data_IF_373862936154
#
_entry.id   IF_373862936154
#
_cell.length_a   1.000
_cell.length_b   1.000
_cell.length_c   1.000
_cell.angle_alpha   90.00
_cell.angle_beta   90.00
_cell.angle_gamma   90.00
#
_symmetry.space_group_name_H-M   'P 1'
#
loop_
_entity.id
_entity.type
_entity.pdbx_description
1 polymer ?
#
# COMPACT_ATOMS: atom_id res chain seq x y z
N UNK A 1 12.65 -1.55 -5.60
CA UNK A 1 13.74 -0.06 -5.47
C UNK A 1 13.01 1.28 -4.87
N UNK A 2 13.61 2.59 -4.71
CA UNK A 2 13.12 3.31 -4.17
C UNK A 2 12.48 4.52 -4.63
N UNK A 3 12.03 3.82 -6.13
CA UNK A 3 10.76 4.40 -7.14
C UNK A 3 9.95 3.53 -6.74
N UNK A 4 9.60 2.72 -5.96
CA UNK A 4 8.21 1.72 -5.92
C UNK A 4 8.11 2.08 -4.25
N UNK A 5 6.89 1.20 -4.50
CA UNK A 5 5.81 1.77 -3.25
C UNK A 5 5.00 0.50 -3.03
N UNK A 6 5.15 -0.28 -1.40
CA UNK A 6 4.64 -1.07 -0.92
C UNK A 6 3.21 -0.68 -0.01
N UNK A 7 2.08 -0.60 -0.21
CA UNK A 7 1.19 -0.18 0.64
C UNK A 7 0.18 -1.27 1.21
N UNK A 8 0.05 -1.57 2.82
CA UNK A 8 -0.67 -2.05 3.31
C UNK A 8 -1.30 -2.04 3.96
N UNK A 9 -2.86 -3.13 3.69
CA UNK A 9 -3.80 -2.56 5.20
C UNK A 9 -3.67 -3.23 6.34
N UNK A 10 -2.17 -4.21 6.27
CA UNK A 10 -2.09 -4.95 7.69
C UNK A 10 -1.51 -4.24 8.42
N UNK A 11 -1.83 -4.42 10.25
CA UNK A 11 -1.50 -3.53 11.31
C UNK A 11 -0.24 -4.27 11.50
N UNK A 12 0.24 -5.51 11.25
CA UNK A 12 1.23 -6.26 12.05
C UNK A 12 2.62 -5.93 11.81
N UNK A 13 3.92 -6.45 12.34
CA UNK A 13 5.10 -5.16 11.99
C UNK A 13 5.90 -6.16 11.08
N UNK A 14 4.80 -7.52 10.59
CA UNK A 14 5.71 -8.13 9.59
C UNK A 14 6.84 -7.48 8.43
N UNK A 15 5.84 -6.68 7.65
CA UNK A 15 6.21 -5.98 6.49
C UNK A 15 7.61 -4.64 6.90
N UNK A 16 7.14 -4.43 7.78
CA UNK A 16 8.40 -3.53 8.80
C UNK A 16 9.62 -4.22 9.13
N UNK A 17 10.01 -5.43 10.20
CA UNK A 17 10.76 -6.13 10.44
C UNK A 17 11.57 -6.68 8.85
N UNK A 18 10.65 -7.06 7.67
CA UNK A 18 11.02 -7.46 6.75
C UNK A 18 12.23 -6.01 5.65
N UNK A 19 11.41 -5.37 6.00
CA UNK A 19 12.31 -3.99 5.28
C UNK A 19 13.50 -3.74 6.43
N UNK A 20 13.23 -3.78 7.55
CA UNK A 20 14.51 -3.43 8.76
C UNK A 20 15.65 -4.52 8.36
N UNK A 21 15.07 -5.95 8.22
CA UNK A 21 16.05 -6.68 7.37
C UNK A 21 17.59 -6.47 6.29
N UNK A 22 16.19 -6.28 5.29
CA UNK A 22 16.93 -5.91 4.16
C UNK A 22 17.56 -4.37 4.06
N UNK A 23 17.03 -3.64 4.92
CA UNK A 23 18.40 -1.96 4.69
C UNK A 23 19.33 -2.35 5.48
N UNK A 24 19.76 -3.45 5.43
CA UNK A 24 21.15 -3.90 5.78
C UNK A 24 21.61 -4.57 5.19
N UNK A 25 20.96 -4.92 3.75
CA UNK A 25 21.93 -5.28 2.67
C UNK A 25 21.53 -3.92 1.26
N UNK A 26 20.79 -3.49 1.52
CA UNK A 26 20.76 -2.44 0.59
C UNK A 26 19.89 -1.35 0.66
N UNK A 27 20.32 -0.24 0.28
CA UNK A 27 19.34 1.36 0.96
C UNK A 27 18.56 1.61 -0.62
N UNK A 28 18.72 0.88 -1.56
CA UNK A 28 17.73 0.68 -2.49
C UNK A 28 16.28 0.32 -2.17
N UNK A 29 15.65 0.75 -1.45
CA UNK A 29 14.26 0.05 -0.70
C UNK A 29 12.85 0.60 -1.21
N UNK A 30 11.89 0.06 -1.65
CA UNK A 30 10.35 0.20 -1.67
C UNK A 30 10.29 1.31 -0.76
N UNK A 31 9.43 2.27 -0.68
CA UNK A 31 8.35 3.05 0.64
C UNK A 31 7.10 1.84 0.78
N UNK A 32 7.28 2.43 2.54
CA UNK A 32 6.27 1.38 2.95
C UNK A 32 4.98 2.23 3.52
N UNK A 33 4.29 2.05 2.80
CA UNK A 33 3.09 2.63 3.47
C UNK A 33 1.56 1.88 3.94
N UNK A 34 1.61 2.60 5.69
CA UNK A 34 0.93 1.62 6.01
C UNK A 34 -0.88 2.70 6.49
N UNK A 35 -1.64 1.92 5.62
CA UNK A 35 -2.65 2.84 5.09
C UNK A 35 -3.46 2.70 6.31
N UNK A 36 -3.71 1.80 7.63
CA UNK A 36 -4.39 1.71 8.43
C UNK A 36 -3.58 1.62 9.78
N UNK A 37 -2.39 2.30 9.34
CA UNK A 37 -2.08 2.00 10.69
C UNK A 37 -0.82 0.86 11.12
N UNK A 38 0.45 1.04 12.00
CA UNK A 38 0.54 -0.74 12.42
C UNK A 38 1.62 -0.27 13.60
N UNK A 39 1.65 -1.39 14.17
CA UNK A 39 1.71 -1.76 15.63
C UNK A 39 3.16 -1.72 16.20
N UNK A 40 4.21 -1.37 14.54
CA UNK A 40 5.53 -0.91 15.14
C UNK A 40 5.79 0.46 14.73
N UNK A 41 5.25 1.25 13.71
CA UNK A 41 5.49 2.67 13.72
C UNK A 41 4.99 3.62 14.27
N UNK A 42 5.62 4.92 14.86
CA UNK A 42 5.13 5.86 15.42
C UNK A 42 5.41 6.89 14.42
N UNK A 43 4.96 8.28 14.66
CA UNK A 43 5.09 9.15 14.49
C UNK A 43 5.00 10.16 14.85
N UNK A 44 5.69 11.74 14.31
CA UNK A 44 5.63 12.92 14.71
C UNK A 44 5.24 13.96 14.25
N UNK A 45 3.87 14.40 14.44
CA UNK A 45 2.69 15.67 13.87
C UNK A 45 3.54 16.37 13.69
N UNK A 46 4.78 17.30 14.46
CA UNK A 46 4.86 18.23 14.15
C UNK A 46 6.24 18.63 13.21
N UNK A 47 6.66 17.61 12.86
CA UNK A 47 7.87 17.44 11.85
C UNK A 47 7.80 16.21 10.52
N UNK A 48 6.27 15.92 10.34
CA UNK A 48 6.18 14.83 10.00
C UNK A 48 6.66 14.00 9.31
N UNK A 49 7.73 13.35 10.95
CA UNK A 49 8.31 12.11 10.72
C UNK A 49 7.98 11.25 11.45
N UNK A 50 8.79 10.00 10.67
CA UNK A 50 8.26 8.44 11.28
C UNK A 50 9.17 7.08 11.61
N UNK A 51 9.49 6.60 12.38
CA UNK A 51 10.27 5.46 12.56
C UNK A 51 9.32 4.42 13.50
N UNK A 52 10.36 3.41 14.19
CA UNK A 52 10.01 2.85 15.37
C UNK A 52 9.41 3.19 16.37
N UNK A 53 8.47 2.86 16.94
CA UNK A 53 7.05 2.78 18.09
C UNK A 53 7.79 4.14 19.33
N UNK A 54 9.64 2.85 19.09
CA UNK A 54 10.46 2.82 20.83
C UNK A 54 11.57 4.03 20.06
N UNK A 55 11.39 4.54 19.14
CA UNK A 55 12.37 5.39 18.43
C UNK A 55 11.99 6.94 19.16
N UNK A 56 13.05 8.22 18.48
CA UNK A 56 12.41 9.73 18.85
C UNK A 56 12.53 10.39 17.44
N UNK A 57 11.69 11.24 17.57
CA UNK A 57 11.88 12.16 16.01
C UNK A 57 13.73 12.82 16.02
N UNK A 58 14.08 13.10 14.74
CA UNK A 58 15.08 13.27 14.41
C UNK A 58 15.52 14.79 14.46
N UNK A 59 14.34 15.59 14.68
CA UNK A 59 14.50 16.92 14.52
C UNK A 59 14.08 17.40 16.53
N UNK A 60 12.91 17.07 17.11
CA UNK A 60 12.88 17.30 18.54
C UNK A 60 13.01 16.23 19.29
N UNK A 61 13.81 15.38 18.97
CA UNK A 61 14.21 14.22 19.64
C UNK A 61 13.18 13.75 20.92
N UNK A 62 11.52 14.08 20.48
CA UNK A 62 10.44 13.69 21.17
C UNK A 62 9.77 12.22 20.97
N UNK A 63 9.72 11.31 21.85
CA UNK A 63 9.46 9.97 21.42
C UNK A 63 8.14 10.12 20.64
N UNK A 64 8.20 9.22 19.20
CA UNK A 64 7.27 9.03 18.26
C UNK A 64 6.17 8.67 19.10
N UNK A 65 4.93 9.15 18.92
CA UNK A 65 3.38 8.71 19.19
C UNK A 65 3.47 7.38 18.40
N UNK A 66 2.58 5.87 18.73
CA UNK A 66 2.08 5.25 18.28
C UNK A 66 0.74 6.04 17.31
N UNK A 67 1.24 5.07 16.00
CA UNK A 67 -0.15 5.44 14.91
C UNK A 67 -1.28 4.81 15.44
N UNK A 68 -2.20 5.57 14.98
CA UNK A 68 -3.91 4.95 14.70
C UNK A 68 -3.89 3.85 14.28
N UNK A 69 -4.79 2.76 15.03
CA UNK A 69 -5.05 1.54 14.09
C UNK A 69 -6.44 1.20 13.52
N UNK A 70 -7.20 1.96 12.17
CA UNK A 70 -8.19 1.76 11.98
C UNK A 70 -8.61 0.32 11.80
N UNK A 71 -9.62 0.28 12.35
CA UNK A 71 -10.26 -0.98 12.96
C UNK A 71 -11.34 -1.56 11.50
N UNK A 72 -11.68 -2.63 11.06
CA UNK A 72 -12.89 -2.83 10.23
C UNK A 72 -13.95 -2.59 10.56
N UNK A 73 -14.38 -1.20 10.58
CA UNK A 73 -15.67 -0.46 10.50
C UNK A 73 -15.89 -0.10 9.62
N UNK A 74 -17.37 0.66 9.03
CA UNK A 74 -17.94 0.73 7.88
C UNK A 74 -17.47 1.98 7.47
N UNK A 75 -17.49 3.17 8.26
CA UNK A 75 -16.70 4.64 8.23
C UNK A 75 -15.57 4.58 8.38
N UNK A 76 -14.43 4.26 7.88
CA UNK A 76 -13.33 4.87 8.33
C UNK A 76 -12.30 6.34 7.98
N UNK A 77 -12.13 7.03 8.67
CA UNK A 77 -11.15 8.24 8.91
C UNK A 77 -10.45 8.33 8.42
N UNK A 78 -9.84 8.43 7.57
CA UNK A 78 -8.14 8.26 6.64
C UNK A 78 -7.93 10.01 6.86
N UNK A 79 -8.08 10.56 7.44
CA UNK A 79 -7.67 12.04 6.99
C UNK A 79 -7.41 12.48 8.81
N UNK A 80 -8.01 12.16 9.56
CA UNK A 80 -7.91 12.87 10.90
C UNK A 80 -6.63 12.44 11.83
N UNK A 81 -5.60 11.39 11.06
CA UNK A 81 -4.87 10.81 11.99
C UNK A 81 -3.74 11.37 11.07
N UNK A 82 -2.18 12.22 11.36
CA UNK A 82 -1.51 12.36 10.67
C UNK A 82 -0.37 11.53 9.93
N UNK A 83 -0.24 10.70 10.74
CA UNK A 83 0.41 9.33 9.60
C UNK A 83 -0.37 8.54 8.71
N UNK A 84 -1.89 8.43 9.00
CA UNK A 84 -2.65 7.51 8.06
C UNK A 84 -3.40 8.58 6.82
N UNK A 85 -3.38 9.80 6.80
CA UNK A 85 -3.48 10.45 6.23
C UNK A 85 -2.06 11.12 5.33
N UNK A 86 -1.13 11.06 6.25
CA UNK A 86 0.37 11.08 4.95
C UNK A 86 0.32 9.87 3.80
N UNK A 87 0.36 8.50 4.83
CA UNK A 87 0.29 7.66 3.59
C UNK A 87 -0.88 7.42 2.86
N UNK A 88 -2.27 7.64 2.83
CA UNK A 88 -2.46 8.06 1.67
C UNK A 88 -2.59 9.21 0.78
N UNK A 89 -1.90 10.51 0.97
CA UNK A 89 -1.59 11.29 0.11
C UNK A 89 -0.43 10.62 -0.99
N UNK A 90 0.63 9.93 -0.04
CA UNK A 90 1.66 9.28 -0.63
C UNK A 90 1.45 7.91 -1.83
N UNK A 91 0.37 7.25 -1.56
CA UNK A 91 -0.50 6.84 -2.26
C UNK A 91 -0.90 7.02 -3.55
N UNK A 92 -2.13 7.83 -3.40
CA UNK A 92 -2.35 8.69 -4.49
C UNK A 92 -1.38 9.06 -5.37
N UNK A 93 -0.09 9.44 -5.13
CA UNK A 93 1.22 9.96 -5.21
C UNK A 93 1.53 8.91 -6.86
N UNK A 94 1.75 8.01 -5.84
CA UNK A 94 2.38 6.40 -6.65
C UNK A 94 1.75 5.70 -7.41
N UNK A 95 0.13 5.68 -7.04
CA UNK A 95 -0.91 5.46 -8.04
C UNK A 95 -1.24 5.92 -9.48
N UNK A 96 -1.30 7.52 -8.95
CA UNK A 96 -1.74 8.33 -10.60
C UNK A 96 -0.46 8.03 -11.60
N UNK A 97 1.12 7.98 -10.64
CA UNK A 97 2.56 7.80 -11.68
C UNK A 97 2.87 6.77 -11.43
N UNK A 98 2.02 5.20 -11.29
CA UNK A 98 2.39 4.09 -11.76
C UNK A 98 2.22 3.53 -13.00
N UNK A 99 2.94 2.70 -13.73
CA UNK A 99 2.95 1.96 -14.83
C UNK A 99 2.42 0.61 -14.29
N UNK A 100 2.98 -0.18 -12.85
CA UNK A 100 2.25 -1.49 -13.14
C UNK A 100 2.13 -1.45 -11.49
N UNK A 101 0.46 -1.18 -10.92
CA UNK A 101 0.21 -1.76 -10.19
C UNK A 101 -0.05 -3.05 -9.72
N UNK A 102 0.52 -3.85 -8.96
CA UNK A 102 0.31 -5.34 -8.24
C UNK A 102 -0.41 -5.03 -6.51
N UNK A 103 -1.96 -6.33 -6.92
CA UNK A 103 -2.20 -6.18 -5.61
C UNK A 103 -2.06 -7.75 -5.12
N UNK A 104 -1.96 -7.62 -3.90
CA UNK A 104 -1.69 -8.88 -3.29
C UNK A 104 -2.31 -9.51 -2.19
N UNK A 105 -3.28 -10.56 -2.22
CA UNK A 105 -3.89 -10.90 -0.94
C UNK A 105 -4.75 -9.89 -0.47
N UNK A 106 -5.44 -8.93 -1.00
CA UNK A 106 -6.22 -7.94 -0.88
C UNK A 106 -7.27 -8.13 -1.04
N UNK A 107 -8.72 -8.51 -1.08
CA UNK A 107 -9.99 -8.84 -1.56
C UNK A 107 -10.97 -7.53 -1.99
N UNK A 108 -10.37 -6.69 -1.72
CA UNK A 108 -11.09 -5.26 -1.82
C UNK A 108 -12.64 -5.21 -0.42
N UNK A 109 -13.03 -5.76 0.79
CA UNK A 109 -14.03 -6.38 1.19
C UNK A 109 -14.99 -4.79 1.06
N UNK A 110 -15.90 -5.25 1.77
CA UNK A 110 -17.23 -4.23 1.80
C UNK A 110 -16.80 -2.92 2.99
N UNK A 111 -15.55 -3.47 3.70
CA UNK A 111 -15.90 -2.48 5.07
C UNK A 111 -14.60 -1.57 4.47
N UNK A 112 -14.07 -1.57 3.50
CA UNK A 112 -12.77 -0.79 2.68
C UNK A 112 -13.08 -0.17 1.46
N UNK A 113 -14.73 -0.12 0.92
CA UNK A 113 -15.07 0.88 -0.27
C UNK A 113 -14.78 2.00 -0.51
N UNK A 114 -14.67 2.72 0.81
CA UNK A 114 -14.08 4.53 0.57
C UNK A 114 -12.47 3.95 0.80
N UNK A 115 -11.91 3.32 0.79
CA UNK A 115 -10.40 2.87 0.36
C UNK A 115 -10.29 2.68 -1.19
N UNK A 116 -11.05 1.81 -1.70
CA UNK A 116 -11.11 1.48 -3.09
C UNK A 116 -11.66 2.31 -3.95
N UNK A 117 -12.30 3.40 -3.60
CA UNK A 117 -12.85 4.60 -4.00
C UNK A 117 -11.88 5.63 -4.12
N UNK A 118 -10.54 5.20 -3.55
CA UNK A 118 -9.82 6.49 -2.95
C UNK A 118 -8.69 5.79 -4.21
N UNK A 119 -8.37 4.72 -4.03
CA UNK A 119 -7.03 4.28 -4.70
C UNK A 119 -7.70 4.20 -6.77
N UNK A 120 -9.13 4.09 -6.87
CA UNK A 120 -9.74 4.08 -8.22
C UNK A 120 -9.70 5.71 -9.03
N UNK A 121 -9.91 7.20 -7.69
CA UNK A 121 -10.02 7.92 -8.04
C UNK A 121 -8.34 8.40 -8.22
N UNK A 122 -7.16 8.15 -7.68
CA UNK A 122 -5.90 8.53 -7.74
C UNK A 122 -5.72 7.41 -9.49
N UNK A 123 -6.29 6.00 -9.52
CA UNK A 123 -5.79 5.48 -10.84
C UNK A 123 -6.54 6.08 -11.55
N UNK A 124 -7.38 7.40 -11.48
CA UNK A 124 -8.21 7.73 -13.01
C UNK A 124 -8.88 6.96 -14.17
N UNK A 125 -9.24 7.55 -15.36
CA UNK A 125 -10.17 6.33 -16.24
C UNK A 125 -9.08 5.85 -16.79
N UNK A 126 -9.47 4.67 -16.90
CA UNK A 126 -8.54 3.72 -17.48
C UNK A 126 -8.21 4.09 -18.90
N UNK A 127 -9.26 3.93 -19.28
CA UNK A 127 -9.42 4.48 -21.28
C UNK A 127 -8.09 5.59 -21.55
N UNK A 128 -7.83 6.32 -20.52
CA UNK A 128 -5.93 7.42 -20.48
C UNK A 128 -5.14 6.50 -19.95
N UNK A 129 -5.52 5.16 -19.59
CA UNK A 129 -3.95 4.54 -19.32
C UNK A 129 -3.75 3.15 -20.17
N UNK A 130 -3.87 2.83 -21.26
CA UNK A 130 -3.77 1.89 -22.26
C UNK A 130 -2.53 1.07 -22.10
N UNK A 131 -1.46 1.47 -21.58
CA UNK A 131 -0.28 1.11 -21.32
C UNK A 131 0.00 0.47 -20.11
N UNK A 132 -0.74 0.87 -19.17
CA UNK A 132 -0.51 0.58 -17.79
C UNK A 132 -0.74 -0.84 -17.20
N UNK A 133 -0.33 -1.96 -16.45
CA UNK A 133 -0.44 -3.14 -16.50
C UNK A 133 -1.15 -3.21 -14.93
N UNK A 134 -1.83 -4.41 -14.35
CA UNK A 134 -2.54 -4.90 -13.43
C UNK A 134 -2.18 -5.70 -12.78
N UNK A 135 -1.56 -6.70 -11.96
CA UNK A 135 -1.31 -7.70 -11.34
C UNK A 135 -2.00 -7.92 -10.57
N UNK A 136 -2.82 -8.79 -10.23
CA UNK A 136 -3.86 -9.78 -9.01
C UNK A 136 -3.15 -10.85 -8.46
N UNK A 137 -2.64 -10.96 -7.54
CA UNK A 137 -2.12 -12.40 -6.82
C UNK A 137 -3.20 -12.34 -5.96
N UNK A 138 -3.76 -13.92 -5.81
CA UNK A 138 -5.15 -13.68 -5.04
C UNK A 138 -5.58 -15.32 -5.19
N UNK A 139 -5.93 -15.51 -4.16
CA UNK A 139 -6.17 -17.24 -4.31
C UNK A 139 -7.75 -17.60 -4.93
N UNK A 140 -8.49 -16.28 -4.98
CA UNK A 140 -9.95 -16.22 -5.39
C UNK A 140 -9.69 -16.61 -6.68
N UNK A 141 -10.77 -17.24 -7.80
CA UNK A 141 -11.32 -17.53 -8.99
C UNK A 141 -11.01 -16.01 -9.54
N UNK A 142 -10.56 -16.20 -11.11
CA UNK A 142 -10.04 -15.40 -12.17
C UNK A 142 -11.19 -14.13 -12.83
N UNK A 143 -12.42 -14.83 -12.27
CA UNK A 143 -14.10 -14.10 -12.47
C UNK A 143 -14.14 -13.71 -11.75
N UNK A 144 -14.16 -13.71 -10.18
CA UNK A 144 -14.50 -13.20 -9.25
C UNK A 144 -13.26 -12.14 -8.93
N UNK A 145 -12.17 -12.13 -9.33
CA UNK A 145 -10.47 -11.21 -9.20
C UNK A 145 -11.17 -10.23 -10.16
N UNK A 146 -11.89 -10.37 -11.80
CA UNK A 146 -11.61 -9.56 -12.77
C UNK A 146 -13.24 -8.24 -12.24
N UNK A 147 -14.11 -9.48 -12.04
CA UNK A 147 -15.15 -8.40 -11.26
C UNK A 147 -14.82 -7.26 -10.69
N UNK A 148 -14.03 -7.88 -9.20
CA UNK A 148 -13.53 -7.00 -8.36
C UNK A 148 -12.80 -5.39 -8.82
N UNK A 149 -11.94 -5.87 -9.84
CA UNK A 149 -10.72 -4.95 -10.08
C UNK A 149 -11.17 -4.05 -11.51
N UNK A 150 -12.10 -4.87 -12.40
CA UNK A 150 -12.36 -4.15 -13.63
C UNK A 150 -11.95 -2.69 -13.51
N UNK A 151 -12.61 -1.65 -12.56
CA UNK A 151 -12.35 -0.50 -12.85
C UNK A 151 -11.22 -0.11 -12.92
N UNK A 152 -9.59 -0.45 -12.48
CA UNK A 152 -8.75 -0.56 -13.09
C UNK A 152 -7.73 -0.68 -14.09
N UNK A 153 -8.43 -1.89 -14.77
CA UNK A 153 -7.93 -2.64 -16.00
C UNK A 153 -8.25 -2.31 -17.22
N UNK A 154 -7.81 -1.60 -18.19
CA UNK A 154 -7.58 -1.48 -19.63
C UNK A 154 -7.93 -2.80 -20.26
N UNK A 155 -8.77 -3.07 -20.64
CA UNK A 155 -8.83 -4.27 -21.92
C UNK A 155 -8.18 -5.58 -21.53
N UNK A 156 -7.08 -6.18 -22.01
CA UNK A 156 -6.38 -6.78 -21.43
C UNK A 156 -4.96 -7.03 -20.55
N UNK A 157 -4.97 -5.70 -20.12
CA UNK A 157 -3.60 -5.44 -19.78
C UNK A 157 -3.51 -5.92 -18.30
N UNK A 158 -3.57 -6.94 -17.82
CA UNK A 158 -3.93 -7.54 -16.52
C UNK A 158 -2.91 -8.86 -16.33
N UNK A 159 -2.61 -9.40 -15.25
CA UNK A 159 -2.08 -10.82 -14.72
C UNK A 159 -2.52 -10.84 -13.47
N UNK A 160 -2.91 -12.38 -14.26
CA UNK A 160 -3.70 -13.18 -13.07
C UNK A 160 -2.56 -14.44 -12.35
N UNK A 161 -2.51 -14.84 -11.10
CA UNK A 161 -1.52 -15.94 -10.10
C UNK A 161 -2.18 -16.02 -9.14
N UNK A 162 -3.03 -17.38 -8.63
CA UNK A 162 -3.49 -18.05 -7.75
C UNK A 162 -2.20 -18.10 -6.81
N UNK A 163 -1.03 -17.94 -7.07
CA UNK A 163 0.12 -18.52 -6.05
C UNK A 163 1.21 -17.38 -6.24
N UNK A 164 1.44 -16.81 -5.33
CA UNK A 164 2.70 -16.03 -5.16
C UNK A 164 3.61 -16.19 -6.25
N UNK A 165 4.87 -17.48 -5.89
CA UNK A 165 5.90 -18.04 -6.63
C UNK A 165 5.15 -18.36 -8.37
N UNK A 166 4.22 -18.45 -8.57
CA UNK A 166 3.87 -17.93 -9.69
C UNK A 166 4.01 -16.58 -10.55
N UNK A 167 3.76 -15.67 -9.96
CA UNK A 167 3.60 -14.36 -9.76
C UNK A 167 4.56 -13.88 -10.66
N UNK A 168 4.11 -12.36 -11.55
CA UNK A 168 5.54 -12.12 -12.13
C UNK A 168 6.56 -11.70 -11.44
N UNK A 169 6.06 -11.07 -9.93
CA UNK A 169 6.71 -10.12 -8.95
C UNK A 169 7.81 -11.10 -8.32
N UNK A 170 7.50 -12.67 -8.60
CA UNK A 170 8.27 -13.82 -7.74
C UNK A 170 9.39 -14.38 -8.95
N UNK A 171 8.77 -14.42 -10.24
CA UNK A 171 9.99 -14.91 -10.45
C UNK A 171 10.83 -13.41 -11.65
N UNK A 172 10.23 -12.48 -11.34
CA UNK A 172 11.54 -11.41 -12.58
C UNK A 172 11.49 -10.48 -10.69
N UNK A 173 12.07 -10.60 -9.78
CA UNK A 173 12.18 -9.78 -8.49
C UNK A 173 13.07 -8.36 -9.29
N UNK A 174 12.77 -7.53 -9.22
CA UNK A 174 13.57 -6.08 -9.66
C UNK A 174 14.25 -5.97 -8.26
#
# INVERSE_FOLDING_TARGET
>A
TNKDCIATFNWDPLLIQAYIRCSKITLNLPKILCLHGNVAVGFCEEHIEFGGVDCCCPICHNKFYPTKLLYPVKNKDYSSDGYINWCWKALDYFIEHSYMLTIFGYSAPKSDVDAVNLMKKAWGNIEDRPLEEVSVIDIIDEETMLNTWKDFIHSHHYRYSNSFFDSYLAKFPR
#
